data_IF_692524018751
#
_entry.id   IF_692524018751
#
_cell.length_a   1.000
_cell.length_b   1.000
_cell.length_c   1.000
_cell.angle_alpha   90.00
_cell.angle_beta   90.00
_cell.angle_gamma   90.00
#
_symmetry.space_group_name_H-M   'P 1'
#
loop_
_entity.id
_entity.type
_entity.pdbx_description
1 polymer ?
#
# COMPACT_ATOMS: atom_id res chain seq x y z
N UNK A 1 29.75 -6.90 -6.85
CA UNK A 1 29.56 -6.43 -5.58
C UNK A 1 27.88 -7.24 -5.48
N UNK A 2 27.12 -7.47 -6.67
CA UNK A 2 26.17 -8.24 -6.51
C UNK A 2 26.91 -9.92 -7.29
N UNK A 3 26.86 -10.98 -6.45
CA UNK A 3 27.92 -11.79 -6.86
C UNK A 3 27.43 -12.57 -8.03
N UNK A 4 26.18 -12.48 -8.51
CA UNK A 4 25.18 -12.86 -9.20
C UNK A 4 24.35 -12.17 -10.02
N UNK A 5 24.18 -12.68 -11.84
CA UNK A 5 23.39 -11.73 -12.83
C UNK A 5 22.23 -12.92 -12.49
N UNK A 6 20.78 -12.52 -12.38
CA UNK A 6 19.73 -13.01 -13.02
C UNK A 6 19.27 -12.44 -13.88
N UNK A 7 18.84 -13.59 -15.56
CA UNK A 7 18.77 -13.01 -16.47
C UNK A 7 17.02 -12.65 -16.32
N UNK A 8 16.35 -12.37 -17.75
CA UNK A 8 14.96 -12.47 -17.74
C UNK A 8 14.36 -13.56 -17.60
N UNK A 9 15.03 -14.60 -18.18
CA UNK A 9 14.39 -16.23 -18.71
C UNK A 9 14.91 -17.34 -17.58
N UNK A 10 15.80 -16.42 -16.60
CA UNK A 10 15.95 -17.66 -15.23
C UNK A 10 15.44 -17.55 -14.33
N UNK A 11 15.48 -19.00 -13.94
CA UNK A 11 14.25 -19.61 -12.91
C UNK A 11 15.09 -20.01 -11.60
N UNK A 12 15.61 -19.19 -10.45
CA UNK A 12 15.98 -19.36 -9.52
C UNK A 12 14.97 -20.05 -8.30
N UNK A 13 13.75 -20.85 -8.93
CA UNK A 13 13.32 -21.39 -7.60
C UNK A 13 14.46 -22.71 -6.90
N UNK A 14 15.72 -23.29 -7.24
CA UNK A 14 16.21 -24.20 -7.44
C UNK A 14 17.51 -23.84 -6.74
N UNK A 15 17.36 -22.36 -6.93
CA UNK A 15 19.08 -21.69 -6.28
C UNK A 15 18.52 -20.07 -5.28
N UNK A 16 17.55 -20.37 -3.84
CA UNK A 16 17.22 -19.43 -3.39
C UNK A 16 18.10 -18.91 -2.48
N UNK A 17 19.45 -19.74 -2.25
CA UNK A 17 20.61 -18.67 -1.60
C UNK A 17 21.06 -17.86 -2.50
N UNK A 18 21.11 -17.97 -3.73
CA UNK A 18 21.52 -16.55 -4.45
C UNK A 18 21.27 -15.40 -4.28
N UNK A 19 20.26 -15.09 -3.11
CA UNK A 19 19.20 -13.50 -2.99
C UNK A 19 19.84 -13.30 -1.78
N UNK A 20 20.88 -12.80 -1.69
CA UNK A 20 21.31 -12.39 -0.24
C UNK A 20 20.94 -10.72 -0.09
N UNK A 21 20.28 -10.59 0.56
CA UNK A 21 19.16 -9.46 0.81
C UNK A 21 20.18 -8.43 1.53
N UNK A 22 21.00 -8.65 2.53
CA UNK A 22 21.98 -8.12 3.18
C UNK A 22 23.32 -7.57 2.25
N UNK A 23 23.61 -8.17 1.19
CA UNK A 23 24.21 -7.91 -0.14
C UNK A 23 23.40 -6.96 -1.16
N UNK A 24 22.30 -7.32 -1.29
CA UNK A 24 21.37 -6.34 -2.12
C UNK A 24 21.38 -4.66 -1.49
N UNK A 25 20.56 -4.72 0.04
CA UNK A 25 20.70 -3.46 1.01
C UNK A 25 21.91 -2.45 1.01
N UNK A 26 23.27 -3.13 0.83
CA UNK A 26 24.68 -2.56 0.44
C UNK A 26 24.56 -1.99 -0.70
N UNK A 27 24.25 -3.14 -1.89
CA UNK A 27 24.65 -2.69 -3.53
C UNK A 27 23.44 -1.38 -3.83
N UNK A 28 22.40 -1.49 -3.01
CA UNK A 28 21.56 -0.13 -2.77
C UNK A 28 22.14 1.22 -2.33
N UNK A 29 22.57 0.53 -1.25
CA UNK A 29 22.98 2.37 -0.49
C UNK A 29 24.55 3.04 -1.25
N UNK A 30 25.15 1.98 -1.83
CA UNK A 30 26.01 2.13 -2.18
C UNK A 30 25.55 2.97 -4.08
N UNK A 31 24.41 2.27 -4.55
CA UNK A 31 23.83 2.86 -6.00
C UNK A 31 23.13 4.64 -5.64
N UNK A 32 22.68 4.62 -3.83
CA UNK A 32 22.02 5.76 -4.14
C UNK A 32 23.33 6.95 -4.05
N UNK A 33 24.40 6.71 -3.31
CA UNK A 33 25.24 7.71 -3.22
C UNK A 33 26.22 7.75 -4.23
N UNK A 34 26.09 6.78 -5.53
CA UNK A 34 26.62 7.23 -6.69
C UNK A 34 25.64 7.63 -7.86
N UNK A 35 23.70 7.26 -7.35
CA UNK A 35 22.95 7.98 -8.19
C UNK A 35 23.02 9.53 -8.14
N UNK A 36 23.16 10.61 -6.45
CA UNK A 36 23.31 11.30 -6.55
C UNK A 36 24.45 12.11 -6.91
N UNK A 37 26.07 11.72 -6.94
CA UNK A 37 26.91 11.99 -7.41
C UNK A 37 26.47 12.27 -9.20
N UNK A 38 26.48 11.11 -9.97
CA UNK A 38 26.26 11.23 -11.54
C UNK A 38 24.79 11.82 -11.81
N UNK A 39 24.25 12.30 -10.99
CA UNK A 39 22.58 12.57 -10.87
C UNK A 39 23.51 14.07 -11.37
N UNK A 40 23.98 14.65 -10.53
CA UNK A 40 24.67 16.05 -10.83
C UNK A 40 25.47 16.14 -12.66
N UNK A 41 26.12 15.04 -12.90
CA UNK A 41 26.93 15.32 -14.04
C UNK A 41 25.61 15.81 -15.06
N UNK A 42 25.00 14.95 -14.69
CA UNK A 42 23.60 14.48 -15.89
C UNK A 42 22.63 15.62 -15.92
N UNK A 43 22.62 16.23 -14.94
CA UNK A 43 21.66 17.42 -14.93
C UNK A 43 22.52 18.64 -15.34
N UNK A 44 23.61 18.53 -15.58
CA UNK A 44 24.56 19.84 -15.94
C UNK A 44 24.29 19.67 -17.84
N UNK A 45 24.68 18.34 -18.44
CA UNK A 45 24.42 18.25 -19.61
C UNK A 45 23.53 18.73 -20.64
N UNK A 46 23.51 19.14 -21.83
CA UNK A 46 22.60 20.09 -22.38
C UNK A 46 22.14 18.66 -23.21
N UNK A 47 20.64 19.76 -23.88
CA UNK A 47 19.94 18.87 -24.91
C UNK A 47 18.89 17.87 -24.14
N UNK A 48 17.82 16.96 -24.65
CA UNK A 48 16.61 16.42 -24.07
C UNK A 48 16.90 15.19 -22.98
N UNK A 49 16.62 14.47 -22.84
CA UNK A 49 16.70 13.51 -21.59
C UNK A 49 17.52 12.10 -22.39
N UNK A 50 16.96 11.77 -23.73
CA UNK A 50 17.86 11.10 -24.63
C UNK A 50 19.26 11.59 -25.40
N UNK A 51 19.44 12.59 -25.47
CA UNK A 51 20.81 13.06 -25.83
C UNK A 51 21.74 13.08 -24.35
N UNK A 52 21.18 13.73 -23.42
CA UNK A 52 21.96 13.32 -22.42
C UNK A 52 22.20 12.01 -21.63
N UNK A 53 21.23 11.06 -21.90
CA UNK A 53 21.44 9.51 -21.64
C UNK A 53 22.53 9.15 -22.78
N UNK A 54 22.69 9.41 -23.95
CA UNK A 54 23.64 9.06 -24.58
C UNK A 54 24.97 9.61 -24.21
N UNK A 55 25.28 11.07 -24.17
CA UNK A 55 26.50 11.53 -23.64
C UNK A 55 26.91 10.45 -22.39
N UNK A 56 26.06 10.63 -21.70
CA UNK A 56 26.54 9.78 -20.39
C UNK A 56 26.87 8.46 -20.16
N UNK A 57 26.64 7.49 -21.27
CA UNK A 57 26.92 6.11 -21.74
C UNK A 57 28.22 6.40 -22.33
N UNK A 58 28.41 7.89 -23.49
CA UNK A 58 30.00 7.84 -24.13
C UNK A 58 31.21 8.22 -22.75
N UNK A 59 30.35 8.91 -21.89
CA UNK A 59 31.33 9.33 -21.05
C UNK A 59 31.91 7.69 -19.61
N UNK A 60 30.98 7.05 -19.65
CA UNK A 60 31.22 5.56 -19.25
C UNK A 60 32.57 5.28 -19.57
N UNK A 61 32.93 5.63 -20.79
CA UNK A 61 33.94 4.77 -21.46
C UNK A 61 35.44 4.81 -21.04
N UNK A 62 35.42 6.32 -20.79
CA UNK A 62 36.27 6.86 -19.72
C UNK A 62 36.85 7.17 -18.42
N UNK A 63 34.87 7.08 -17.76
CA UNK A 63 34.79 7.13 -16.42
C UNK A 63 34.29 6.48 -15.43
N UNK A 64 35.23 5.45 -14.75
CA UNK A 64 34.70 4.02 -14.07
C UNK A 64 33.88 3.76 -13.14
N UNK A 65 33.66 5.53 -12.76
CA UNK A 65 32.40 5.47 -11.33
C UNK A 65 30.96 5.48 -12.60
N UNK A 66 30.98 6.15 -13.44
CA UNK A 66 29.84 6.90 -14.13
C UNK A 66 29.24 4.65 -14.75
N UNK A 67 30.24 4.15 -15.48
CA UNK A 67 30.27 2.96 -16.12
C UNK A 67 29.70 1.91 -14.64
N UNK A 68 30.77 2.06 -13.98
CA UNK A 68 29.74 0.83 -12.65
C UNK A 68 28.50 1.53 -12.42
N UNK A 69 28.15 2.82 -12.14
CA UNK A 69 26.82 3.54 -11.90
C UNK A 69 26.11 2.26 -12.96
N UNK A 70 26.35 2.74 -14.36
CA UNK A 70 25.53 2.04 -15.36
C UNK A 70 25.50 0.96 -14.94
N UNK A 71 26.32 0.14 -14.94
CA UNK A 71 26.00 -1.61 -14.46
C UNK A 71 25.29 -1.62 -13.12
N UNK A 72 25.59 -1.26 -12.11
CA UNK A 72 24.78 -1.31 -10.95
C UNK A 72 23.37 -0.84 -10.77
N UNK A 73 22.90 -0.38 -11.81
CA UNK A 73 21.52 0.42 -12.33
C UNK A 73 20.73 -0.55 -12.62
N UNK A 74 21.69 -1.29 -13.73
CA UNK A 74 20.97 -2.28 -14.45
C UNK A 74 20.90 -3.80 -13.80
N UNK A 75 21.59 -3.94 -12.65
CA UNK A 75 21.56 -5.15 -12.32
C UNK A 75 20.56 -5.29 -11.12
N UNK A 76 20.44 -3.92 -10.35
CA UNK A 76 19.42 -3.92 -9.29
C UNK A 76 17.99 -3.59 -9.72
N UNK A 77 18.06 -2.57 -10.80
CA UNK A 77 16.51 -2.15 -11.37
C UNK A 77 16.17 -2.43 -12.97
N UNK A 78 16.66 -3.94 -13.20
CA UNK A 78 16.60 -4.10 -14.76
C UNK A 78 15.01 -3.98 -15.52
N UNK A 79 14.28 -3.71 -14.77
CA UNK A 79 13.05 -3.25 -14.98
C UNK A 79 12.84 -2.09 -15.61
N UNK A 80 13.60 -1.09 -15.14
CA UNK A 80 13.48 0.87 -15.64
C UNK A 80 13.85 1.05 -16.88
N UNK A 81 14.69 -0.48 -17.44
CA UNK A 81 15.36 0.04 -18.90
C UNK A 81 14.58 -0.32 -19.83
N UNK A 82 13.55 -0.41 -19.87
CA UNK A 82 12.69 -0.73 -21.12
C UNK A 82 12.24 0.65 -21.52
N UNK A 83 12.82 0.90 -22.68
CA UNK A 83 13.22 2.56 -23.71
C UNK A 83 13.97 3.23 -22.98
N UNK A 84 14.54 3.33 -22.03
CA UNK A 84 15.01 3.97 -20.78
C UNK A 84 16.62 3.29 -20.85
N UNK A 85 17.36 4.31 -20.57
CA UNK A 85 18.62 4.21 -20.18
C UNK A 85 19.64 4.53 -18.90
N UNK A 86 18.76 5.29 -18.34
CA UNK A 86 18.68 5.79 -17.03
C UNK A 86 17.56 6.24 -15.85
N UNK A 87 17.56 5.65 -14.49
CA UNK A 87 16.27 6.11 -13.39
C UNK A 87 16.57 7.60 -13.48
N UNK A 88 17.26 8.31 -14.01
CA UNK A 88 17.25 9.90 -14.36
C UNK A 88 15.92 10.63 -14.85
N UNK A 89 15.70 9.79 -16.17
CA UNK A 89 14.52 10.49 -17.15
C UNK A 89 13.45 10.09 -16.53
N UNK A 90 13.62 8.88 -16.10
CA UNK A 90 12.25 8.45 -15.18
C UNK A 90 11.86 9.52 -14.33
N UNK A 91 12.52 9.51 -13.70
CA UNK A 91 12.60 11.03 -12.38
C UNK A 91 12.13 12.23 -12.70
N UNK A 92 12.50 12.40 -13.91
CA UNK A 92 12.69 13.97 -14.48
C UNK A 92 11.06 14.21 -15.47
N UNK A 93 10.71 12.52 -15.55
CA UNK A 93 9.20 13.05 -16.39
C UNK A 93 7.78 12.70 -15.22
N UNK A 94 8.52 12.67 -14.58
CA UNK A 94 7.23 12.85 -12.76
C UNK A 94 6.58 14.11 -13.19
N UNK A 95 5.45 14.89 -12.79
CA UNK A 95 4.95 16.01 -12.45
C UNK A 95 3.21 15.93 -11.97
N UNK A 96 3.13 16.86 -11.27
CA UNK A 96 1.69 16.84 -10.31
C UNK A 96 1.21 15.87 -9.13
N UNK A 97 0.06 16.09 -9.05
CA UNK A 97 -0.57 14.70 -7.86
C UNK A 97 -1.86 14.54 -8.58
N UNK A 98 -1.58 13.06 -8.24
CA UNK A 98 -2.64 11.79 -8.32
C UNK A 98 -3.05 10.67 -7.78
N UNK A 99 -3.57 10.00 -7.41
CA UNK A 99 -4.17 8.95 -7.47
C UNK A 99 -3.76 7.33 -8.28
N UNK A 100 -3.36 7.02 -7.84
CA UNK A 100 -3.03 5.06 -8.34
C UNK A 100 -4.06 4.33 -7.87
N UNK A 101 -4.75 3.63 -8.33
CA UNK A 101 -5.30 2.32 -8.32
C UNK A 101 -4.89 1.22 -9.30
N UNK A 102 -5.09 -0.28 -8.15
CA UNK A 102 -4.88 -1.33 -9.38
C UNK A 102 -6.04 -2.05 -9.89
N UNK A 103 -6.51 -2.35 -10.72
CA UNK A 103 -7.42 -3.35 -10.76
C UNK A 103 -7.52 -4.27 -11.95
N UNK A 104 -7.68 -5.61 -11.25
CA UNK A 104 -7.46 -6.58 -12.62
C UNK A 104 -9.77 -6.66 -12.81
N UNK A 105 -9.84 -8.04 -13.08
CA UNK A 105 -11.45 -8.29 -13.99
C UNK A 105 -11.81 -8.57 -11.80
N UNK A 106 -11.08 -9.10 -11.20
CA UNK A 106 -12.01 -9.33 -9.50
C UNK A 106 -12.41 -8.58 -9.07
N UNK A 107 -11.56 -7.14 -9.06
CA UNK A 107 -11.04 -6.14 -8.24
C UNK A 107 -12.52 -4.46 -9.24
N UNK A 108 -12.73 -5.06 -10.08
CA UNK A 108 -13.32 -4.03 -10.91
C UNK A 108 -14.58 -3.13 -10.33
N UNK A 109 -15.54 -4.52 -9.56
CA UNK A 109 -16.89 -3.79 -8.95
C UNK A 109 -15.91 -2.86 -7.81
N UNK A 110 -15.21 -3.35 -7.21
CA UNK A 110 -14.42 -2.21 -5.77
C UNK A 110 -13.97 -1.29 -6.41
N UNK A 111 -12.85 -1.46 -7.52
CA UNK A 111 -12.37 0.06 -8.01
C UNK A 111 -13.49 1.15 -8.87
N UNK A 112 -14.60 0.60 -9.55
CA UNK A 112 -15.74 1.37 -9.96
C UNK A 112 -16.43 2.23 -8.49
N UNK A 113 -16.45 1.34 -7.53
CA UNK A 113 -17.09 2.12 -6.20
C UNK A 113 -16.30 3.13 -5.84
N UNK A 114 -14.59 2.85 -5.54
CA UNK A 114 -13.70 3.38 -5.06
C UNK A 114 -13.79 4.86 -5.59
N UNK A 115 -13.50 4.64 -7.12
CA UNK A 115 -13.58 6.10 -7.83
C UNK A 115 -14.73 6.39 -7.80
N UNK A 116 -16.16 6.52 -8.03
CA UNK A 116 -17.01 7.22 -7.56
C UNK A 116 -17.42 7.56 -6.39
N UNK A 117 -16.80 6.70 -5.66
CA UNK A 117 -16.71 7.72 -3.95
C UNK A 117 -15.98 8.87 -4.38
N UNK A 118 -14.94 9.11 -4.50
CA UNK A 118 -13.52 9.51 -4.89
C UNK A 118 -14.81 11.09 -5.53
N UNK A 119 -14.72 10.20 -7.06
CA UNK A 119 -15.35 11.48 -7.43
C UNK A 119 -17.09 12.21 -7.17
N UNK A 120 -17.93 11.86 -7.21
CA UNK A 120 -19.40 11.82 -6.79
C UNK A 120 -19.59 12.41 -5.19
N UNK A 121 -18.51 11.77 -4.11
CA UNK A 121 -19.40 12.23 -3.05
C UNK A 121 -18.22 13.24 -2.61
N UNK A 122 -16.46 12.82 -2.60
CA UNK A 122 -15.95 13.30 -2.12
C UNK A 122 -15.32 14.83 -2.97
N UNK A 123 -15.57 15.09 -4.20
CA UNK A 123 -15.54 15.68 -5.19
C UNK A 123 -13.88 15.99 -5.44
N UNK A 124 -13.21 15.12 -4.95
CA UNK A 124 -11.85 15.03 -5.13
C UNK A 124 -11.54 15.04 -7.03
N UNK A 125 -10.84 16.41 -7.40
CA UNK A 125 -10.43 16.58 -8.77
C UNK A 125 -9.29 15.96 -9.40
N UNK A 126 -8.71 15.37 -8.27
CA UNK A 126 -7.12 14.63 -8.64
C UNK A 126 -7.30 13.98 -9.78
N UNK A 127 -6.22 14.08 -10.65
CA UNK A 127 -6.53 12.50 -11.91
C UNK A 127 -6.02 11.38 -11.44
N UNK A 128 -6.91 10.28 -11.85
CA UNK A 128 -6.75 9.34 -11.34
C UNK A 128 -5.72 8.07 -12.45
N UNK A 129 -4.81 7.06 -12.35
CA UNK A 129 -4.54 6.40 -13.39
C UNK A 129 -5.01 4.92 -12.66
N UNK A 130 -5.71 3.94 -13.46
CA UNK A 130 -5.81 2.82 -13.16
C UNK A 130 -5.02 1.87 -13.95
N UNK A 131 -4.14 1.02 -12.58
CA UNK A 131 -3.18 0.01 -13.92
C UNK A 131 -3.50 -1.30 -13.42
N UNK A 132 -3.46 -2.23 -14.68
CA UNK A 132 -3.65 -3.80 -14.54
C UNK A 132 -2.35 -4.09 -15.27
N UNK A 133 -2.48 -5.25 -15.50
CA UNK A 133 -1.09 -6.06 -15.98
C UNK A 133 -1.50 -6.93 -17.22
N UNK A 134 -0.68 -6.47 -18.24
CA UNK A 134 -0.89 -7.26 -19.64
C UNK A 134 -2.61 -7.56 -20.07
N UNK A 135 -2.42 -8.60 -20.97
CA UNK A 135 -3.48 -8.70 -21.89
C UNK A 135 -4.49 -10.02 -20.67
N UNK A 136 -5.31 -10.06 -20.44
CA UNK A 136 -6.36 -10.66 -19.33
C UNK A 136 -6.56 -10.40 -17.77
N UNK A 137 -5.58 -9.88 -17.54
CA UNK A 137 -5.81 -8.73 -16.23
C UNK A 137 -7.13 -7.95 -16.09
N UNK A 138 -7.63 -6.92 -17.12
CA UNK A 138 -8.51 -6.16 -17.19
C UNK A 138 -8.82 -6.17 -18.77
N UNK A 139 -10.59 -7.13 -18.88
CA UNK A 139 -10.65 -6.96 -20.01
C UNK A 139 -11.36 -5.63 -20.32
N UNK A 140 -11.10 -5.38 -22.32
CA UNK A 140 -11.22 -4.38 -23.19
C UNK A 140 -12.78 -3.46 -22.55
N UNK A 141 -13.55 -3.99 -22.22
CA UNK A 141 -14.53 -3.66 -21.52
C UNK A 141 -14.86 -2.85 -20.50
N UNK A 142 -14.32 -3.39 -19.55
CA UNK A 142 -13.89 -2.76 -18.36
C UNK A 142 -13.39 -1.75 -18.26
N UNK A 143 -12.01 -1.88 -19.07
CA UNK A 143 -10.87 -0.56 -19.18
C UNK A 143 -11.79 0.37 -19.91
N UNK A 144 -12.61 0.10 -20.81
CA UNK A 144 -13.50 0.79 -21.67
C UNK A 144 -14.44 1.95 -20.47
N UNK A 145 -14.86 1.24 -19.87
CA UNK A 145 -15.43 1.54 -18.52
C UNK A 145 -15.20 2.64 -18.10
N UNK A 146 -13.88 2.10 -17.20
CA UNK A 146 -13.42 2.96 -16.56
C UNK A 146 -12.82 4.43 -17.06
N UNK A 147 -12.81 4.26 -18.07
CA UNK A 147 -12.31 5.35 -19.03
C UNK A 147 -13.57 6.21 -19.70
N UNK A 148 -14.69 5.76 -19.45
CA UNK A 148 -15.75 6.64 -19.59
C UNK A 148 -16.98 6.80 -18.07
N UNK A 149 -16.67 6.03 -17.19
CA UNK A 149 -17.52 6.69 -16.11
C UNK A 149 -17.54 7.87 -15.54
N UNK A 150 -16.08 8.58 -15.48
CA UNK A 150 -16.07 10.24 -14.91
C UNK A 150 -15.38 10.42 -15.63
N UNK A 151 -14.46 11.58 -15.21
CA UNK A 151 -13.67 12.28 -15.54
C UNK A 151 -12.50 11.96 -15.44
N UNK A 152 -11.11 12.63 -15.92
CA UNK A 152 -9.57 12.63 -15.81
C UNK A 152 -9.13 11.08 -15.12
N UNK A 153 -9.28 10.27 -15.89
CA UNK A 153 -9.01 8.43 -16.19
C UNK A 153 -8.35 7.62 -16.78
N UNK A 154 -6.96 8.05 -16.33
CA UNK A 154 -6.38 7.07 -17.30
C UNK A 154 -6.52 5.54 -17.16
N UNK A 155 -6.41 4.26 -18.01
CA UNK A 155 -5.83 2.95 -18.11
C UNK A 155 -4.30 2.79 -18.67
N UNK A 156 -3.90 2.16 -17.97
CA UNK A 156 -2.79 1.81 -18.01
C UNK A 156 -2.24 0.67 -17.67
N UNK A 157 -1.86 0.05 -18.85
CA UNK A 157 -0.66 -1.32 -18.78
C UNK A 157 0.21 -1.44 -18.09
N UNK A 158 1.38 -1.76 -16.96
CA UNK A 158 1.85 -1.70 -16.53
C UNK A 158 3.21 -1.86 -17.20
N UNK A 159 2.92 -3.14 -18.37
CA UNK A 159 3.51 -4.05 -18.38
C UNK A 159 4.48 -3.39 -19.84
N UNK A 160 3.81 -2.17 -20.42
CA UNK A 160 3.64 -1.40 -21.61
C UNK A 160 5.07 -0.16 -21.14
N UNK A 161 5.42 0.19 -19.62
CA UNK A 161 6.01 0.82 -19.22
C UNK A 161 7.34 0.00 -18.45
N UNK A 162 7.40 -0.97 -17.80
CA UNK A 162 8.56 -1.76 -17.22
C UNK A 162 8.53 -2.84 -17.73
N UNK A 163 9.39 -3.79 -17.55
CA UNK A 163 9.53 -4.98 -18.18
C UNK A 163 9.30 -6.29 -17.25
N UNK A 164 8.24 -6.32 -17.96
CA UNK A 164 7.58 -7.42 -17.01
C UNK A 164 8.30 -9.08 -16.65
N UNK A 165 9.38 -9.34 -17.78
CA UNK A 165 9.93 -9.86 -17.87
C UNK A 165 11.22 -10.41 -16.42
N UNK A 166 11.37 -9.06 -16.00
CA UNK A 166 12.29 -9.27 -14.34
C UNK A 166 11.03 -8.96 -13.37
N UNK A 167 9.55 -8.41 -13.63
CA UNK A 167 9.25 -7.94 -12.58
C UNK A 167 7.92 -9.30 -12.11
N UNK A 168 7.99 -9.85 -13.14
CA UNK A 168 6.94 -11.16 -13.48
C UNK A 168 5.85 -11.10 -12.00
N UNK A 169 4.92 -10.17 -12.28
CA UNK A 169 4.16 -9.50 -11.29
C UNK A 169 2.95 -10.35 -11.16
N UNK A 170 2.36 -10.34 -9.84
CA UNK A 170 1.48 -11.23 -9.45
C UNK A 170 0.68 -10.47 -7.97
N UNK A 171 -0.61 -10.97 -7.79
CA UNK A 171 -1.26 -10.44 -6.45
C UNK A 171 -0.67 -9.26 -6.08
N UNK A 172 -0.41 -8.71 -4.93
CA UNK A 172 -0.47 -7.40 -4.04
C UNK A 172 1.28 -6.53 -4.81
N UNK A 173 1.59 -7.71 -5.07
CA UNK A 173 3.49 -7.12 -6.24
C UNK A 173 3.17 -6.04 -7.07
N UNK A 174 1.78 -6.27 -7.85
CA UNK A 174 1.74 -4.65 -8.89
C UNK A 174 1.56 -3.19 -8.20
N UNK A 175 1.36 -2.87 -6.67
CA UNK A 175 1.07 -2.08 -6.21
C UNK A 175 2.38 -0.99 -6.24
N UNK A 176 3.59 -1.30 -6.11
CA UNK A 176 4.59 -0.16 -6.00
C UNK A 176 4.99 -0.14 -7.52
N UNK A 177 4.66 -0.98 -8.25
CA UNK A 177 5.50 -0.95 -9.69
C UNK A 177 4.24 0.55 -10.56
N UNK A 178 2.96 -0.08 -10.60
CA UNK A 178 1.75 0.97 -10.60
C UNK A 178 2.36 2.39 -9.89
N UNK A 179 2.61 2.48 -8.82
CA UNK A 179 3.43 3.74 -8.16
C UNK A 179 4.20 4.20 -8.80
N UNK A 180 5.57 3.16 -9.25
CA UNK A 180 6.50 3.73 -10.06
C UNK A 180 6.34 4.21 -11.51
N UNK A 181 5.14 3.26 -12.34
CA UNK A 181 5.28 3.60 -13.42
C UNK A 181 4.01 4.98 -13.79
N UNK A 182 3.47 5.45 -12.38
CA UNK A 182 2.32 6.08 -12.80
C UNK A 182 3.30 7.70 -13.46
N UNK A 183 2.83 8.89 -13.42
CA UNK A 183 2.92 10.33 -14.17
C UNK A 183 3.31 10.97 -12.58
N UNK A 184 2.94 10.35 -11.84
CA UNK A 184 2.69 11.70 -10.76
C UNK A 184 4.02 11.64 -9.99
N UNK A 185 4.43 12.87 -10.18
CA UNK A 185 5.54 13.66 -8.77
C UNK A 185 5.01 12.99 -7.24
N UNK A 186 3.65 13.62 -7.07
CA UNK A 186 3.18 13.28 -5.79
C UNK A 186 1.95 12.17 -5.92
N UNK A 187 2.27 11.12 -5.85
CA UNK A 187 1.47 9.22 -5.93
C UNK A 187 0.38 8.99 -4.64
N UNK A 188 -0.55 9.25 -4.46
CA UNK A 188 -1.55 8.16 -3.80
C UNK A 188 -2.24 7.08 -4.46
N UNK A 189 -0.87 5.68 -3.90
CA UNK A 189 -1.41 4.89 -4.21
C UNK A 189 -3.23 4.66 -3.46
N UNK A 190 -4.10 3.95 -3.42
CA UNK A 190 -5.71 3.68 -3.08
C UNK A 190 -5.43 2.20 -3.43
N UNK A 191 -5.68 1.43 -2.49
CA UNK A 191 -6.52 0.25 -2.49
C UNK A 191 -8.24 0.02 -3.38
N UNK A 192 -8.17 -1.44 -4.30
CA UNK A 192 -9.53 -1.19 -4.55
C UNK A 192 -10.94 -0.74 -4.17
N UNK A 193 -10.56 -1.30 -2.76
CA UNK A 193 -11.64 -1.38 -1.48
C UNK A 193 -11.90 -0.15 -0.55
N UNK A 194 -10.84 0.83 -0.54
CA UNK A 194 -10.38 1.55 0.33
C UNK A 194 -11.24 2.69 -0.14
N UNK A 195 -11.54 3.48 0.95
CA UNK A 195 -12.76 4.16 0.94
C UNK A 195 -12.45 5.19 2.25
N UNK A 196 -13.10 6.92 2.09
CA UNK A 196 -12.70 8.23 2.37
C UNK A 196 -13.73 8.30 2.78
N UNK A 197 -13.54 9.47 4.33
CA UNK A 197 -14.43 10.97 5.53
C UNK A 197 -14.58 11.49 4.71
N UNK A 198 -13.09 11.80 4.07
CA UNK A 198 -12.70 13.27 4.30
C UNK A 198 -11.90 13.69 2.81
N UNK A 199 -11.85 14.37 1.88
CA UNK A 199 -11.19 14.52 0.58
C UNK A 199 -9.93 14.03 0.86
N UNK A 200 -9.35 13.05 0.15
CA UNK A 200 -7.91 12.41 0.37
C UNK A 200 -6.85 13.39 0.06
N UNK A 201 -7.08 14.22 -0.96
CA UNK A 201 -5.86 15.43 -0.34
C UNK A 201 -5.23 15.98 0.43
N UNK A 202 -6.11 15.84 1.92
CA UNK A 202 -5.46 16.31 3.20
C UNK A 202 -4.47 15.49 3.63
N UNK A 203 -3.86 14.34 2.78
CA UNK A 203 -2.69 13.58 2.97
C UNK A 203 -1.53 14.02 2.53
N UNK A 204 -1.97 15.17 1.02
CA UNK A 204 -0.21 15.59 0.98
C UNK A 204 -0.19 16.83 1.69
N UNK A 205 -1.23 17.17 2.92
CA UNK A 205 -0.81 18.33 3.61
C UNK A 205 -0.45 18.07 5.22
N UNK A 206 -0.52 16.55 5.10
CA UNK A 206 0.27 15.67 6.47
C UNK A 206 1.35 16.54 6.90
N UNK A 207 1.79 17.18 7.76
CA UNK A 207 3.05 17.37 8.33
C UNK A 207 3.99 16.34 8.24
N UNK A 208 3.90 15.06 8.46
CA UNK A 208 5.09 14.25 8.14
C UNK A 208 5.28 14.33 6.50
N UNK A 209 4.15 13.91 5.83
CA UNK A 209 4.24 13.93 4.10
C UNK A 209 5.34 15.04 3.76
N UNK A 210 4.98 16.69 4.39
CA UNK A 210 5.68 17.63 4.47
C UNK A 210 7.11 17.83 4.08
N UNK A 211 7.29 16.73 5.75
CA UNK A 211 8.55 16.64 5.99
C UNK A 211 10.12 15.66 5.53
N UNK A 212 8.71 14.39 4.57
CA UNK A 212 10.02 13.29 4.65
C UNK A 212 9.55 12.63 2.94
N UNK A 213 8.16 13.52 2.30
CA UNK A 213 8.02 13.24 0.91
C UNK A 213 7.19 11.89 0.98
N UNK A 214 7.15 10.72 2.14
CA UNK A 214 6.67 9.90 2.18
C UNK A 214 5.88 9.43 3.57
N UNK A 215 4.85 9.13 3.52
CA UNK A 215 3.65 8.64 4.38
C UNK A 215 3.04 7.17 4.30
N UNK A 216 3.06 6.68 5.32
CA UNK A 216 2.77 5.54 5.36
C UNK A 216 1.74 5.20 6.91
N UNK A 217 0.70 4.16 6.91
CA UNK A 217 0.07 4.30 7.71
C UNK A 217 -0.01 2.83 8.49
N UNK A 218 -0.36 3.07 10.00
CA UNK A 218 -0.09 1.65 10.49
C UNK A 218 -0.87 0.79 10.90
N UNK A 219 -0.74 -0.77 10.44
CA UNK A 219 -1.55 -1.85 10.73
C UNK A 219 -2.23 -1.92 11.88
N UNK A 220 -3.20 -3.01 11.78
CA UNK A 220 -3.66 -3.43 13.33
C UNK A 220 -2.77 -3.86 13.87
N UNK A 221 -2.68 -4.29 15.67
CA UNK A 221 -1.52 -4.71 16.42
C UNK A 221 -1.96 -5.83 16.71
N UNK A 222 -1.33 -6.89 15.38
CA UNK A 222 -1.62 -8.50 15.55
C UNK A 222 -0.24 -9.41 15.88
N UNK A 223 -0.82 -10.87 16.08
CA UNK A 223 0.25 -11.50 16.15
C UNK A 223 1.38 -11.09 16.93
N UNK A 224 1.50 -10.96 17.95
CA UNK A 224 2.39 -10.57 18.60
C UNK A 224 3.09 -11.90 19.28
N UNK A 225 4.76 -11.40 19.80
CA UNK A 225 5.70 -12.43 19.67
C UNK A 225 6.21 -12.65 18.75
N UNK A 226 5.75 -12.20 17.46
CA UNK A 226 6.61 -12.56 15.93
C UNK A 226 8.04 -12.13 15.75
N UNK A 227 9.27 -12.53 16.08
CA UNK A 227 10.20 -11.99 15.84
C UNK A 227 11.31 -12.12 13.98
N UNK A 228 10.32 -12.44 13.63
CA UNK A 228 10.92 -12.87 11.87
C UNK A 228 10.95 -12.07 11.30
N UNK A 229 10.26 -10.57 11.55
CA UNK A 229 10.32 -9.44 10.66
C UNK A 229 11.51 -8.38 11.39
N UNK A 230 11.44 -8.18 12.67
CA UNK A 230 12.69 -7.40 12.72
C UNK A 230 13.82 -8.28 12.91
N UNK A 231 14.44 -9.69 13.13
CA UNK A 231 15.33 -10.27 13.04
C UNK A 231 15.78 -10.62 11.38
N UNK A 232 14.83 -10.44 10.32
CA UNK A 232 15.55 -9.88 9.23
C UNK A 232 15.82 -8.78 9.04
N UNK A 233 15.25 -8.12 9.12
CA UNK A 233 15.84 -6.60 9.20
C UNK A 233 16.76 -6.23 10.07
N UNK A 234 17.35 -6.41 10.93
CA UNK A 234 18.54 -6.83 11.83
C UNK A 234 19.56 -7.19 10.85
N UNK A 235 19.24 -8.57 9.74
CA UNK A 235 20.13 -9.10 9.61
C UNK A 235 20.46 -8.61 7.85
N UNK A 236 19.79 -7.71 7.70
CA UNK A 236 19.50 -7.27 5.62
C UNK A 236 20.33 -5.46 6.36
N UNK A 237 19.77 -5.23 7.18
CA UNK A 237 20.50 -3.39 7.48
C UNK A 237 21.60 -3.54 8.78
N UNK A 238 22.78 -3.07 8.65
CA UNK A 238 23.58 -3.09 9.55
C UNK A 238 23.97 -1.92 10.21
N UNK A 239 22.61 -1.16 9.65
CA UNK A 239 21.88 0.47 10.79
C UNK A 239 20.92 0.84 10.51
N UNK A 240 20.29 0.70 11.20
CA UNK A 240 18.89 1.48 11.73
C UNK A 240 18.46 3.12 11.88
N UNK A 241 17.76 3.48 11.20
CA UNK A 241 17.02 4.88 11.70
C UNK A 241 16.66 4.50 13.26
N UNK A 242 16.04 5.60 13.60
CA UNK A 242 15.34 5.75 15.05
C UNK A 242 14.07 5.16 15.43
N UNK A 243 13.53 4.57 14.20
CA UNK A 243 12.28 4.46 13.72
C UNK A 243 11.99 2.75 13.91
N UNK A 244 12.87 2.35 13.57
CA UNK A 244 12.55 0.37 13.81
C UNK A 244 12.44 0.16 14.98
N UNK A 245 13.67 0.40 15.94
CA UNK A 245 13.77 0.16 17.84
C UNK A 245 12.51 0.43 18.39
N UNK A 246 12.03 1.66 17.77
CA UNK A 246 10.92 1.93 18.95
C UNK A 246 9.46 1.48 17.97
N UNK A 247 8.87 0.65 17.00
CA UNK A 247 8.28 0.01 15.91
C UNK A 247 7.56 -1.07 16.86
N UNK A 248 6.04 -1.47 16.51
CA UNK A 248 5.52 -2.61 17.42
C UNK A 248 6.10 -4.00 17.20
N UNK A 249 6.62 -3.67 15.59
CA UNK A 249 7.04 -5.20 14.97
C UNK A 249 8.68 -5.77 15.75
N UNK A 250 9.89 -4.59 16.19
CA UNK A 250 10.66 -4.36 16.73
C UNK A 250 10.28 -4.97 18.63
N UNK A 251 9.61 -4.46 19.06
CA UNK A 251 9.02 -4.61 20.49
C UNK A 251 8.23 -5.98 20.18
N UNK A 252 8.16 -7.09 19.31
CA UNK A 252 7.58 -7.91 19.29
C UNK A 252 6.06 -7.77 19.57
N UNK A 253 5.06 -6.62 19.30
CA UNK A 253 3.52 -6.31 20.11
C UNK A 253 2.98 -6.56 18.77
N UNK A 254 3.54 -6.56 17.30
CA UNK A 254 2.61 -7.25 16.53
C UNK A 254 3.74 -7.64 15.44
N UNK A 255 3.25 -8.52 14.54
CA UNK A 255 4.08 -8.71 13.05
C UNK A 255 3.90 -7.91 11.89
N UNK A 256 2.78 -7.33 12.01
CA UNK A 256 3.15 -5.97 10.59
C UNK A 256 2.57 -4.54 11.40
N UNK A 257 3.57 -3.78 10.74
CA UNK A 257 3.77 -2.75 11.32
C UNK A 257 2.82 -1.83 10.09
N UNK A 258 2.83 -1.89 9.09
CA UNK A 258 2.35 -0.97 8.10
C UNK A 258 1.27 -1.55 7.49
N UNK A 259 -0.17 -1.05 7.50
CA UNK A 259 -1.45 -0.85 5.86
C UNK A 259 -0.86 0.24 4.77
N UNK A 260 -1.40 -1.31 4.22
CA UNK A 260 -0.63 -0.52 2.37
C UNK A 260 -1.99 -0.05 1.53
N UNK A 261 -3.10 -0.34 2.27
CA UNK A 261 -4.41 0.29 1.76
C UNK A 261 -4.02 1.85 0.91
N UNK A 262 -3.14 2.66 1.81
CA UNK A 262 -3.18 3.92 1.25
C UNK A 262 -1.76 4.29 1.31
N UNK A 263 -1.16 4.49 0.56
CA UNK A 263 0.47 5.01 0.39
C UNK A 263 0.57 6.28 -0.51
N UNK A 264 1.63 7.30 0.49
CA UNK A 264 1.63 8.08 -0.32
C UNK A 264 3.22 8.68 -0.16
N UNK A 265 3.78 8.79 -1.44
CA UNK A 265 5.19 8.79 -1.85
C UNK A 265 5.58 10.37 -2.60
N UNK A 266 6.15 11.21 -2.74
CA UNK A 266 6.86 12.11 -3.55
C UNK A 266 7.88 11.27 -4.04
N UNK A 267 7.81 10.88 -5.77
CA UNK A 267 8.61 10.23 -6.46
C UNK A 267 9.93 11.25 -6.87
N UNK A 268 9.98 12.38 -6.97
CA UNK A 268 10.83 12.92 -7.33
C UNK A 268 11.43 13.04 -6.53
N UNK A 269 11.46 13.25 -5.09
CA UNK A 269 12.36 13.70 -3.58
C UNK A 269 12.68 12.30 -3.18
N UNK A 270 11.42 10.86 -3.59
CA UNK A 270 12.07 9.95 -2.69
C UNK A 270 12.30 8.57 -4.13
N UNK A 271 12.31 8.76 -4.99
CA UNK A 271 12.88 7.88 -6.02
C UNK A 271 13.72 6.79 -5.47
N UNK A 272 14.22 6.69 -5.07
CA UNK A 272 15.42 5.51 -4.57
C UNK A 272 14.66 4.77 -3.72
N UNK A 273 13.92 5.04 -2.57
CA UNK A 273 13.13 5.05 -1.71
C UNK A 273 12.12 3.74 -2.42
N UNK A 274 11.55 4.78 -3.71
CA UNK A 274 10.40 3.84 -4.26
C UNK A 274 11.03 2.42 -4.82
N UNK A 275 12.66 2.70 -5.54
CA UNK A 275 12.62 1.53 -6.18
C UNK A 275 13.57 0.18 -5.56
N UNK A 276 14.10 0.66 -4.33
CA UNK A 276 13.98 -0.52 -3.29
C UNK A 276 12.69 -1.07 -3.05
N UNK A 277 11.79 -0.15 -2.95
CA UNK A 277 10.84 -1.01 -2.45
C UNK A 277 10.38 -1.94 -3.78
N UNK A 278 10.21 -1.62 -5.11
CA UNK A 278 10.03 -2.52 -6.07
C UNK A 278 11.03 -3.27 -6.03
N UNK A 279 12.09 -3.04 -5.84
CA UNK A 279 13.23 -4.42 -5.41
C UNK A 279 12.22 -5.60 -4.99
N UNK A 280 12.18 -5.04 -3.92
CA UNK A 280 11.80 -5.99 -2.55
C UNK A 280 10.37 -6.59 -3.32
N UNK A 281 9.86 -5.79 -4.29
CA UNK A 281 8.47 -7.02 -4.84
C UNK A 281 8.66 -7.64 -6.40
N UNK A 282 10.09 -7.34 -6.79
CA UNK A 282 10.56 -8.09 -7.66
C UNK A 282 10.64 -9.59 -7.95
N UNK A 283 10.10 -10.51 -8.73
CA UNK A 283 9.76 -12.14 -8.67
C UNK A 283 10.94 -12.52 -7.30
N UNK A 284 11.73 -12.60 -7.82
CA UNK A 284 13.00 -13.40 -7.10
C UNK A 284 13.34 -13.24 -5.40
N UNK A 285 13.03 -11.66 -4.85
CA UNK A 285 13.17 -11.25 -4.04
C UNK A 285 12.04 -11.12 -3.11
N UNK A 286 10.60 -11.37 -3.77
CA UNK A 286 9.71 -11.52 -3.33
C UNK A 286 9.28 -12.84 -2.84
N UNK A 287 9.19 -13.57 -3.88
CA UNK A 287 8.79 -15.37 -4.02
C UNK A 287 9.83 -16.10 -2.76
N UNK A 288 11.37 -15.45 -2.63
CA UNK A 288 11.99 -15.96 -1.47
C UNK A 288 12.58 -15.58 -0.55
N UNK A 289 11.63 -14.07 -0.42
CA UNK A 289 12.46 -13.61 0.68
C UNK A 289 11.65 -12.81 1.72
N UNK A 290 10.85 -11.54 0.58
CA UNK A 290 10.00 -10.51 0.98
C UNK A 290 8.58 -11.12 1.87
N UNK A 291 7.99 -12.13 1.03
CA UNK A 291 6.78 -12.22 1.29
C UNK A 291 6.48 -14.13 1.89
N UNK A 292 8.05 -14.57 2.40
CA UNK A 292 8.08 -15.62 3.42
C UNK A 292 8.33 -14.45 4.75
N UNK A 293 8.86 -13.27 4.77
CA UNK A 293 8.72 -12.68 6.14
C UNK A 293 7.97 -11.73 6.86
N UNK A 294 7.03 -11.46 5.30
CA UNK A 294 6.20 -10.41 5.22
C UNK A 294 4.77 -11.02 4.68
N UNK A 295 4.02 -10.56 4.94
CA UNK A 295 2.48 -10.70 4.80
C UNK A 295 1.94 -9.81 3.51
N UNK A 296 3.04 -10.19 2.25
CA UNK A 296 2.51 -9.75 1.18
C UNK A 296 3.68 -8.20 0.88
N UNK A 297 2.94 -7.13 0.56
CA UNK A 297 3.92 -6.12 -0.04
C UNK A 297 4.14 -5.31 1.42
N UNK A 298 3.03 -5.09 2.20
CA UNK A 298 2.85 -3.81 3.30
C UNK A 298 3.82 -3.32 3.78
N UNK A 299 4.82 -4.61 4.43
CA UNK A 299 6.11 -3.91 5.39
C UNK A 299 7.36 -3.43 4.44
N UNK A 300 7.36 -3.54 2.95
CA UNK A 300 8.20 -3.77 1.94
C UNK A 300 8.49 -2.18 1.54
N UNK A 301 7.51 -1.43 1.48
CA UNK A 301 7.23 0.20 1.57
C UNK A 301 8.30 1.17 2.98
N UNK A 302 8.21 0.56 3.90
CA UNK A 302 8.93 1.02 5.05
C UNK A 302 10.10 0.79 4.79
N UNK A 303 10.92 -0.60 5.02
CA UNK A 303 11.56 -1.41 5.22
C UNK A 303 12.81 -1.58 3.73
N UNK A 304 11.88 -1.25 2.51
CA UNK A 304 12.70 -0.74 1.40
C UNK A 304 13.34 0.67 1.83
N UNK A 305 12.58 1.98 2.33
CA UNK A 305 13.14 3.01 2.58
C UNK A 305 14.09 3.03 3.71
N UNK A 306 13.55 1.87 4.92
CA UNK A 306 14.81 2.07 5.82
C UNK A 306 16.01 1.41 5.70
N UNK A 307 16.03 0.08 4.33
CA UNK A 307 17.33 -0.14 4.08
C UNK A 307 18.08 0.56 3.07
N UNK A 308 17.30 1.53 2.31
CA UNK A 308 18.46 2.44 1.55
C UNK A 308 18.36 3.75 2.81
N UNK A 309 18.16 3.93 3.99
CA UNK A 309 18.18 5.31 5.03
C UNK A 309 17.44 6.19 4.23
N UNK A 310 16.56 6.26 3.44
CA UNK A 310 15.69 7.69 3.20
C UNK A 310 14.37 7.73 3.83
N UNK A 311 14.42 9.08 4.27
CA UNK A 311 13.36 9.41 5.13
C UNK A 311 11.64 8.74 5.11
N UNK A 312 10.66 8.52 5.65
CA UNK A 312 9.62 8.44 5.65
C UNK A 312 8.81 8.87 7.20
N UNK A 313 7.66 9.10 6.90
CA UNK A 313 6.96 9.27 8.12
C UNK A 313 5.89 8.33 8.05
N UNK A 314 5.42 7.85 9.58
CA UNK A 314 3.76 7.05 9.59
C UNK A 314 3.02 7.43 10.25
N UNK A 315 1.95 8.26 9.89
CA UNK A 315 0.25 8.42 9.88
C UNK A 315 0.83 8.47 12.09
N UNK A 316 0.98 9.54 12.89
CA UNK A 316 0.51 9.41 14.16
C UNK A 316 -0.37 8.67 15.12
N UNK A 317 -1.47 8.29 14.55
CA UNK A 317 -2.75 7.40 14.98
C UNK A 317 -2.10 5.88 14.26
N UNK A 318 -2.46 4.58 15.07
CA UNK A 318 -2.42 3.36 14.57
C UNK A 318 -3.56 3.19 14.33
N UNK A 319 -3.64 2.06 12.87
CA UNK A 319 -5.07 1.90 12.86
C UNK A 319 -6.04 1.68 13.86
N UNK A 320 -7.32 1.59 13.81
CA UNK A 320 -8.58 1.87 14.57
C UNK A 320 -9.64 0.63 13.55
N UNK A 321 -10.74 1.19 14.20
CA UNK A 321 -11.59 0.08 13.89
C UNK A 321 -13.29 0.97 13.18
N UNK A 322 -13.93 0.73 11.96
CA UNK A 322 -14.86 2.00 11.79
C UNK A 322 -16.50 0.20 11.67
N UNK A 323 -17.26 0.69 12.17
CA UNK A 323 -18.70 -0.24 12.28
C UNK A 323 -19.38 -0.02 13.04
N UNK A 324 -20.14 -0.64 13.54
CA UNK A 324 -21.06 -1.30 14.37
C UNK A 324 -20.42 -1.68 16.29
N UNK A 325 -21.12 -1.39 16.62
CA UNK A 325 -20.90 -1.85 18.09
C UNK A 325 -21.23 -3.64 18.33
N UNK A 326 -20.22 -4.08 18.98
CA UNK A 326 -20.90 -5.13 19.20
C UNK A 326 -22.00 -5.79 19.68
N UNK A 327 -22.96 -6.61 19.88
CA UNK A 327 -23.58 -6.83 20.06
C UNK A 327 -23.98 -7.20 21.90
N UNK A 328 -24.51 -7.02 22.59
CA UNK A 328 -24.29 -7.28 23.61
C UNK A 328 -22.70 -6.58 24.64
N UNK A 329 -21.98 -5.89 24.00
CA UNK A 329 -21.00 -4.84 24.54
C UNK A 329 -20.91 -3.49 23.70
N UNK A 330 -21.60 -2.65 24.29
CA UNK A 330 -21.23 -0.95 24.14
C UNK A 330 -19.96 -0.20 23.68
N UNK A 331 -18.82 -1.03 24.43
CA UNK A 331 -17.46 -0.83 24.59
C UNK A 331 -16.70 -1.11 23.27
N UNK A 332 -17.01 -1.89 22.21
CA UNK A 332 -16.41 -2.51 21.61
C UNK A 332 -17.27 -2.34 20.08
N UNK A 333 -16.20 -2.11 19.16
CA UNK A 333 -16.63 -1.87 17.62
C UNK A 333 -16.01 -2.99 16.87
N UNK A 334 -16.85 -3.16 15.84
CA UNK A 334 -16.69 -4.07 14.87
C UNK A 334 -16.82 -3.77 13.79
N UNK A 335 -15.86 -4.34 12.88
CA UNK A 335 -15.89 -3.23 11.23
C UNK A 335 -14.27 -3.47 10.54
N UNK A 336 -14.46 -2.54 9.68
CA UNK A 336 -13.17 -2.60 8.73
C UNK A 336 -12.44 -1.60 9.51
N UNK A 337 -10.65 -1.77 8.90
CA UNK A 337 -9.79 -1.04 9.41
C UNK A 337 -9.72 0.51 9.55
N UNK A 338 -9.50 0.92 10.13
CA UNK A 338 -10.17 3.04 10.12
C UNK A 338 -8.75 3.38 9.92
N UNK A 339 -8.32 4.26 9.71
CA UNK A 339 -7.19 5.47 9.90
C UNK A 339 -7.54 6.85 10.08
N UNK A 340 -6.76 7.69 10.67
CA UNK A 340 -7.09 9.22 11.10
C UNK A 340 -6.39 9.77 10.37
N UNK A 341 -6.40 11.25 10.00
CA UNK A 341 -5.63 12.36 9.95
C UNK A 341 -5.06 12.52 10.79
N UNK A 342 -3.51 13.53 10.72
CA UNK A 342 -2.83 14.06 11.67
C UNK A 342 -3.51 15.21 12.92
N UNK A 343 -4.95 15.38 12.48
CA UNK A 343 -5.75 16.10 13.55
C UNK A 343 -6.39 14.58 14.44
N UNK A 344 -6.42 13.76 14.56
CA UNK A 344 -7.17 12.37 14.91
C UNK A 344 -8.81 12.53 14.07
N UNK A 345 -8.83 12.94 13.03
CA UNK A 345 -10.29 12.56 12.79
C UNK A 345 -10.02 11.74 11.95
N UNK A 346 -11.18 10.69 11.89
CA UNK A 346 -11.75 9.56 10.50
C UNK A 346 -11.51 9.92 9.66
N UNK A 347 -10.60 9.69 8.92
CA UNK A 347 -10.04 9.75 7.26
C UNK A 347 -10.43 8.45 6.42
N UNK A 348 -10.11 7.73 6.30
CA UNK A 348 -10.31 6.35 5.58
C UNK A 348 -10.28 5.15 6.19
N UNK A 349 -10.94 3.86 5.79
CA UNK A 349 -10.34 2.38 6.29
C UNK A 349 -10.06 1.87 4.51
N UNK A 350 -9.54 0.56 4.70
CA UNK A 350 -9.79 -0.67 4.50
C UNK A 350 -10.56 -1.62 4.57
N UNK A 351 -10.92 -2.46 3.56
CA UNK A 351 -11.42 -3.99 3.64
C UNK A 351 -12.97 -4.23 3.20
N UNK A 352 -13.63 -2.69 2.19
CA UNK A 352 -14.90 -2.90 1.63
C UNK A 352 -15.97 -2.22 2.77
N UNK A 353 -16.78 -2.49 2.37
CA UNK A 353 -18.50 -1.90 2.92
C UNK A 353 -19.29 -3.09 3.44
N UNK A 354 -18.62 -4.22 3.58
CA UNK A 354 -19.10 -5.53 4.19
C UNK A 354 -18.72 -5.59 5.34
N UNK A 355 -19.24 -7.00 6.01
CA UNK A 355 -18.77 -6.83 7.44
C UNK A 355 -17.92 -8.67 6.86
N UNK A 356 -17.80 -9.33 5.98
CA UNK A 356 -16.64 -10.36 5.83
C UNK A 356 -16.79 -10.61 3.64
N UNK A 357 -16.12 -9.76 3.31
CA UNK A 357 -16.07 -9.85 2.03
C UNK A 357 -15.44 -11.53 1.36
N UNK A 358 -14.95 -11.94 2.23
CA UNK A 358 -13.90 -13.48 1.78
C UNK A 358 -14.73 -14.65 2.42
N UNK A 359 -15.72 -14.63 2.90
CA UNK A 359 -17.08 -15.67 3.53
C UNK A 359 -17.98 -15.60 2.64
N UNK A 360 -18.74 -14.91 1.87
CA UNK A 360 -19.67 -14.60 0.88
C UNK A 360 -20.80 -13.76 1.86
N UNK A 361 -20.43 -13.68 3.12
CA UNK A 361 -21.34 -12.84 3.75
C UNK A 361 -21.31 -11.87 3.36
N UNK A 362 -22.62 -11.51 2.41
CA UNK A 362 -22.50 -9.72 1.91
C UNK A 362 -23.47 -8.77 2.56
N UNK A 363 -23.39 -8.95 4.20
CA UNK A 363 -24.34 -8.22 4.67
C UNK A 363 -23.13 -6.65 5.13
N UNK A 364 -23.90 -5.55 4.49
CA UNK A 364 -23.28 -4.43 4.56
C UNK A 364 -22.77 -3.84 6.10
N UNK A 365 -21.88 -3.22 6.28
CA UNK A 365 -21.44 -3.06 7.61
C UNK A 365 -22.34 -1.51 8.03
N UNK A 366 -23.12 -1.63 9.03
CA UNK A 366 -23.74 -0.45 9.29
C UNK A 366 -22.21 0.55 10.09
N UNK A 367 -22.11 2.08 9.35
CA UNK A 367 -21.66 2.66 10.25
C UNK A 367 -21.77 3.20 10.63
N UNK A 368 -21.84 3.32 12.53
CA UNK A 368 -22.35 4.02 13.23
C UNK A 368 -21.08 4.40 14.28
N UNK A 369 -20.24 4.09 14.35
CA UNK A 369 -19.13 4.09 15.38
C UNK A 369 -17.95 3.69 14.76
N UNK A 370 -16.94 4.12 15.31
CA UNK A 370 -15.48 3.74 15.49
C UNK A 370 -14.45 3.97 16.46
N UNK A 371 -13.33 3.38 16.78
CA UNK A 371 -12.32 3.30 17.60
C UNK A 371 -11.31 3.67 17.06
N UNK A 372 -10.43 4.28 17.86
CA UNK A 372 -8.64 4.66 17.47
C UNK A 372 -7.49 3.04 17.73
N UNK A 373 -7.05 2.82 16.99
CA UNK A 373 -6.00 1.90 17.25
C UNK A 373 -5.17 1.53 18.51
N UNK A 374 -5.45 2.40 19.81
CA UNK A 374 -4.99 2.24 21.20
C UNK A 374 -5.56 1.26 21.70
N UNK A 375 -6.52 0.64 21.54
CA UNK A 375 -7.08 -0.76 21.76
C UNK A 375 -6.39 -1.67 22.08
N UNK A 376 -7.03 -2.69 22.55
CA UNK A 376 -7.09 -4.58 22.60
C UNK A 376 -7.44 -5.29 21.07
N UNK A 377 -7.32 -5.19 19.81
CA UNK A 377 -6.98 -5.58 19.10
C UNK A 377 -7.48 -7.00 19.14
N UNK A 378 -9.04 -7.90 19.47
CA UNK A 378 -9.25 -9.03 19.57
C UNK A 378 -9.83 -9.93 18.22
N UNK A 379 -8.65 -10.15 17.54
CA UNK A 379 -8.79 -11.15 16.18
C UNK A 379 -8.43 -12.84 17.15
N UNK A 380 -9.70 -13.29 17.05
CA UNK A 380 -9.48 -14.22 17.79
C UNK A 380 -8.52 -15.71 17.08
N UNK A 381 -7.94 -15.06 16.47
CA UNK A 381 -7.37 -16.52 15.84
C UNK A 381 -5.84 -16.55 16.50
N UNK A 382 -5.85 -17.02 17.39
CA UNK A 382 -4.79 -17.48 18.20
C UNK A 382 -4.05 -16.74 19.59
N UNK A 383 -5.07 -16.52 19.99
CA UNK A 383 -5.30 -16.37 21.68
C UNK A 383 -5.28 -17.99 22.14
N UNK A 384 -4.13 -18.30 22.46
CA UNK A 384 -3.63 -19.57 22.60
C UNK A 384 -2.29 -20.36 22.72
N UNK A 385 -1.57 -19.03 22.70
CA UNK A 385 -0.26 -19.28 22.86
C UNK A 385 0.96 -18.88 24.14
N UNK A 386 0.49 -17.74 24.30
CA UNK A 386 1.25 -17.07 26.35
C UNK A 386 0.25 -16.04 26.11
N UNK A 387 -0.96 -16.68 27.27
CA UNK A 387 -1.37 -16.02 28.74
C UNK A 387 -1.12 -14.39 29.30
N UNK A 388 0.41 -15.12 29.69
CA UNK A 388 1.46 -14.41 30.79
C UNK A 388 2.54 -13.56 29.63
N UNK A 389 2.63 -13.75 28.72
CA UNK A 389 3.68 -12.54 28.19
C UNK A 389 2.40 -11.32 28.09
N UNK A 390 1.62 -11.34 27.38
CA UNK A 390 0.35 -10.18 26.88
C UNK A 390 0.15 -9.99 28.24
N UNK A 391 -0.32 -10.36 29.37
CA UNK A 391 -0.40 -9.69 31.20
C UNK A 391 0.66 -8.62 31.04
N UNK A 392 2.03 -8.91 30.90
CA UNK A 392 3.03 -8.35 31.55
C UNK A 392 3.64 -7.46 30.45
N UNK A 393 3.35 -7.50 29.20
CA UNK A 393 3.49 -6.31 28.63
C UNK A 393 2.36 -5.29 28.44
N UNK A 394 0.95 -5.67 28.80
CA UNK A 394 -0.06 -4.41 29.13
C UNK A 394 0.55 -4.27 30.56
N UNK A 395 0.97 -4.48 31.50
CA UNK A 395 1.47 -4.11 32.85
C UNK A 395 2.53 -2.89 32.35
N UNK A 396 3.60 -3.80 31.84
CA UNK A 396 4.88 -3.08 31.23
C UNK A 396 4.61 -1.48 30.72
N UNK A 397 3.75 -1.72 29.97
CA UNK A 397 3.03 -0.33 29.34
C UNK A 397 2.11 0.76 30.49
N UNK A 398 1.79 0.26 31.43
CA UNK A 398 0.82 1.19 32.87
C UNK A 398 -0.47 1.04 32.20
N UNK A 399 -1.14 0.45 31.32
CA UNK A 399 -2.70 0.49 30.18
C UNK A 399 -3.76 -0.27 31.29
N UNK A 400 -3.64 -1.14 32.02
CA UNK A 400 -4.17 -1.97 32.94
C UNK A 400 -4.07 -2.40 33.98
N UNK A 401 -4.77 -3.06 35.23
CA UNK A 401 -4.39 -3.78 36.11
C UNK A 401 -5.31 -5.19 36.04
N UNK A 402 -4.19 -6.80 36.09
CA UNK A 402 -4.58 -7.97 36.21
C UNK A 402 -6.30 -8.20 36.83
N UNK A 403 -6.75 -7.70 37.30
CA UNK A 403 -7.97 -8.08 38.14
C UNK A 403 -9.15 -7.39 37.05
N UNK A 404 -8.74 -6.89 36.06
CA UNK A 404 -9.61 -6.19 35.08
C UNK A 404 -10.03 -6.89 33.68
N UNK A 405 -8.78 -7.95 33.69
CA UNK A 405 -9.27 -8.81 32.35
C UNK A 405 -9.78 -10.32 32.80
N UNK A 406 -10.88 -10.27 32.63
CA UNK A 406 -12.19 -11.46 32.20
C UNK A 406 -11.90 -12.34 31.09
N UNK A 407 -11.89 -13.25 30.85
CA UNK A 407 -12.28 -14.06 29.65
C UNK A 407 -13.18 -14.75 29.59
N UNK A 408 -14.04 -14.44 28.56
CA UNK A 408 -15.72 -14.84 28.29
C UNK A 408 -15.40 -16.68 28.00
N UNK A 409 -16.03 -17.42 28.27
CA UNK A 409 -16.02 -18.94 27.51
C UNK A 409 -16.66 -18.60 25.87
N UNK A 410 -15.87 -19.84 25.32
CA UNK A 410 -16.25 -19.91 23.93
C UNK A 410 -17.38 -20.30 22.98
N UNK A 411 -17.93 -19.70 22.60
CA UNK A 411 -19.27 -19.32 21.92
C UNK A 411 -19.00 -20.49 20.80
N UNK A 412 -20.25 -21.57 20.83
CA UNK A 412 -19.68 -22.82 19.74
C UNK A 412 -20.29 -22.06 18.22
N UNK A 413 -20.78 -20.92 17.87
CA UNK A 413 -21.20 -21.02 16.43
C UNK A 413 -20.57 -19.40 16.35
N UNK A 414 -19.24 -19.52 17.09
CA UNK A 414 -18.82 -18.30 16.59
C UNK A 414 -17.38 -18.66 15.54
N UNK A 415 -18.36 -18.30 14.57
CA UNK A 415 -17.09 -18.72 13.00
C UNK A 415 -16.25 -17.53 13.27
N UNK A 416 -15.03 -17.29 12.52
CA UNK A 416 -13.72 -16.69 12.63
C UNK A 416 -13.84 -14.66 11.67
N UNK A 417 -15.26 -14.80 11.95
CA UNK A 417 -15.72 -13.19 11.38
C UNK A 417 -15.60 -12.12 11.35
N UNK A 418 -15.13 -11.91 12.90
CA UNK A 418 -15.67 -10.01 13.34
C UNK A 418 -14.05 -9.54 14.02
N UNK A 419 -13.50 -8.68 13.33
CA UNK A 419 -12.38 -7.82 13.82
C UNK A 419 -13.22 -6.49 14.26
N UNK A 420 -13.31 -6.71 15.51
CA UNK A 420 -13.34 -6.37 17.27
C UNK A 420 -12.54 -5.58 17.74
N UNK A 421 -11.99 -4.37 17.96
CA UNK A 421 -11.66 -3.61 18.91
C UNK A 421 -12.29 -3.33 20.03
N UNK A 422 -11.57 -3.41 21.52
CA UNK A 422 -12.36 -3.07 22.46
C UNK A 422 -10.77 -2.69 23.46
N UNK A 423 -11.42 -1.62 24.71
CA UNK A 423 -10.18 -0.78 25.23
C UNK A 423 -10.00 0.18 25.00
N UNK A 424 -10.38 0.80 23.69
CA UNK A 424 -9.98 2.51 23.35
C UNK A 424 -11.11 2.72 23.54
N UNK A 425 -11.50 4.42 23.21
CA UNK A 425 -12.66 4.74 23.12
C UNK A 425 -13.45 4.87 22.21
N UNK A 426 -14.87 4.42 22.48
CA UNK A 426 -16.08 4.39 21.63
C UNK A 426 -16.34 5.62 20.71
N UNK A 427 -16.36 6.35 20.00
CA UNK A 427 -16.88 7.47 18.97
C UNK A 427 -18.06 6.87 18.40
N UNK A 428 -18.70 8.34 18.30
CA UNK A 428 -19.72 8.20 17.28
C UNK A 428 -19.67 8.88 16.27
N UNK A 429 -20.24 8.24 14.94
CA UNK A 429 -19.71 8.98 13.49
C UNK A 429 -21.01 10.52 13.68
N UNK A 430 -20.95 11.22 13.10
CA UNK A 430 -21.98 12.53 13.22
C UNK A 430 -22.83 12.19 12.07
N UNK A 431 -24.38 12.28 12.12
CA UNK A 431 -24.92 12.23 11.30
C UNK A 431 -24.46 12.11 9.75
N UNK A 432 -24.06 13.32 9.48
CA UNK A 432 -23.72 13.48 8.12
C UNK A 432 -22.67 12.53 7.86
N UNK A 433 -21.62 12.07 8.96
CA UNK A 433 -20.60 10.98 8.13
C UNK A 433 -21.03 9.89 7.99
N UNK A 434 -22.30 9.24 8.86
CA UNK A 434 -23.19 8.05 8.55
C UNK A 434 -23.97 8.10 7.28
N UNK A 435 -24.64 8.98 6.98
CA UNK A 435 -25.02 8.86 5.69
C UNK A 435 -24.42 9.26 4.82
N UNK A 436 -22.80 9.65 4.75
CA UNK A 436 -21.83 9.74 4.04
C UNK A 436 -21.32 8.46 3.70
N UNK A 437 -20.79 7.65 4.86
CA UNK A 437 -20.46 6.01 5.00
C UNK A 437 -21.10 5.37 4.16
N UNK A 438 -22.39 5.15 4.41
CA UNK A 438 -23.35 4.15 4.41
C UNK A 438 -24.00 4.85 2.54
N UNK A 439 -23.68 6.05 2.18
CA UNK A 439 -24.07 6.38 0.73
C UNK A 439 -23.15 5.65 -0.64
N UNK A 440 -21.86 4.98 0.06
CA UNK A 440 -21.35 4.15 -0.47
C UNK A 440 -21.38 2.92 -0.86
N UNK A 441 -22.46 2.57 -0.05
CA UNK A 441 -23.92 0.92 -0.43
C UNK A 441 -24.15 1.12 -1.70
N UNK A 442 -25.05 2.27 -2.04
CA UNK A 442 -25.65 2.68 -2.87
C UNK A 442 -24.32 2.71 -4.28
N UNK A 443 -23.34 3.28 -4.36
CA UNK A 443 -22.32 3.20 -4.93
C UNK A 443 -21.80 1.77 -5.67
N UNK A 444 -21.55 1.35 -4.39
CA UNK A 444 -21.19 -0.14 -4.64
C UNK A 444 -22.25 -1.19 -5.26
N UNK A 445 -23.46 -0.93 -4.63
CA UNK A 445 -24.62 -1.59 -5.62
C UNK A 445 -24.75 -1.53 -7.38
N UNK A 446 -24.85 -0.42 -7.62
CA UNK A 446 -24.53 0.01 -8.82
C UNK A 446 -23.02 -0.74 -9.77
N UNK A 447 -22.26 -0.07 -9.11
CA UNK A 447 -20.91 -0.95 -9.70
C UNK A 447 -21.16 -2.08 -9.43
N UNK A 448 -21.89 -3.28 -8.76
CA UNK A 448 -21.77 -4.76 -9.03
C UNK A 448 -22.35 -4.58 -10.02
N UNK A 449 -23.71 -4.48 -9.80
CA UNK A 449 -24.81 -4.45 -11.04
C UNK A 449 -24.25 -3.85 -12.96
N UNK A 450 -23.42 -3.11 -12.71
CA UNK A 450 -22.37 -2.89 -13.88
C UNK A 450 -21.61 -3.91 -14.27
N UNK A 451 -20.67 -4.12 -13.14
CA UNK A 451 -20.07 -5.23 -13.11
C UNK A 451 -20.65 -6.71 -13.29
N UNK A 452 -22.06 -7.22 -13.25
CA UNK A 452 -22.67 -8.10 -13.46
C UNK A 452 -23.21 -8.72 -14.68
N UNK A 453 -23.35 -7.42 -15.39
CA UNK A 453 -23.92 -7.01 -17.02
C UNK A 453 -22.49 -7.28 -17.78
N UNK A 454 -21.42 -6.24 -17.52
CA UNK A 454 -20.26 -6.90 -18.37
C UNK A 454 -19.79 -7.96 -18.01
N UNK A 455 -19.77 -9.13 -17.23
CA UNK A 455 -19.70 -10.08 -16.84
C UNK A 455 -20.26 -11.32 -18.37
N UNK A 456 -21.70 -10.84 -18.13
CA UNK A 456 -22.31 -11.05 -19.12
C UNK A 456 -22.53 -10.77 -20.77
N UNK A 457 -21.52 -9.97 -20.50
CA UNK A 457 -21.12 -8.86 -22.39
C UNK A 457 -22.69 -7.80 -22.21
N UNK A 458 -23.51 -7.69 -21.69
CA UNK A 458 -24.31 -6.92 -22.14
C UNK A 458 -23.80 -5.33 -22.01
N UNK A 459 -24.26 -4.23 -22.86
CA UNK A 459 -23.81 -3.17 -22.84
C UNK A 459 -24.23 -2.34 -21.75
N UNK A 460 -23.28 -1.49 -21.74
CA UNK A 460 -23.16 -0.67 -19.99
C UNK A 460 -23.06 0.99 -20.40
N UNK A 461 -23.68 1.74 -20.05
CA UNK A 461 -23.27 3.02 -19.81
C UNK A 461 -23.36 3.43 -18.36
N UNK A 462 -22.00 3.38 -18.00
CA UNK A 462 -21.99 4.03 -16.64
C UNK A 462 -22.15 5.92 -16.53
N UNK A 463 -23.14 6.56 -17.11
CA UNK A 463 -23.26 7.66 -17.01
C UNK A 463 -24.40 7.61 -16.53
N UNK A 464 -25.43 6.84 -16.64
CA UNK A 464 -26.52 6.31 -16.69
C UNK A 464 -27.38 6.35 -15.42
N UNK A 465 -26.49 6.42 -14.06
CA UNK A 465 -26.87 6.35 -12.82
C UNK A 465 -26.39 7.59 -12.29
N UNK A 466 -27.14 7.86 -11.44
CA UNK A 466 -27.37 8.78 -10.63
C UNK A 466 -26.22 8.76 -9.37
N UNK A 467 -25.04 8.70 -9.64
CA UNK A 467 -23.39 8.40 -8.77
C UNK A 467 -23.62 9.62 -7.40
N UNK A 468 -24.34 10.48 -7.79
CA UNK A 468 -24.78 12.05 -6.15
C UNK A 468 -26.14 11.67 -5.51
N UNK A 469 -26.59 10.76 -5.83
CA UNK A 469 -28.16 10.63 -5.21
C UNK A 469 -27.94 10.34 -3.98
N UNK A 470 -28.21 10.53 -2.45
CA UNK A 470 -27.95 10.34 -1.30
C UNK A 470 -28.57 8.88 -1.26
N UNK A 471 -27.73 7.86 0.10
CA UNK A 471 -28.60 6.74 0.03
C UNK A 471 -30.40 6.76 0.59
N UNK A 472 -31.19 6.66 0.46
CA UNK A 472 -32.74 6.19 0.89
C UNK A 472 -32.67 4.82 1.63
N UNK A 473 -32.57 5.04 3.25
CA UNK A 473 -32.88 3.86 3.77
C UNK A 473 -34.74 2.67 3.21
N UNK A 474 -34.76 3.58 2.51
CA UNK A 474 -36.52 2.96 2.02
C UNK A 474 -36.47 1.77 2.05
#
# INVERSE_FOLDING_TARGET
MLKQEYGKDEDLKDHPERIDMAELARAERLYKSLWLHVKTIYDGLSGRDRERERTLTQMAKSKPEIDFFLRLEKRLYPWTHYGRQTTFSLQRAFNGRGIVICAGNNQFEFAVTAIQAIRARLKSTLPIQVFHMGDGDLSPDRQKYFREMTTDIEVIDVTQTLDNGYMKLGGWAIKPFAMLASSFEEVMFVDADVYFLQDPEVLFDDPGYKATGALFFYDRTLFPGWKDGANWLRSVTPMLSTFPPLSRMFRYLSAHEQESGVVVINKKTRLLGMLAVCKMNSKWERDHVSYKVFHGDKETFWTGFEMIQEPYAFMRSYGGVIGELREGNDKSVCGAQMHQDHLRQPLWWNGGLYRNKNSGVTRNLNFGYWMDGGGQQQHREWYTKDQDTMKQILADLGLRSESELKLEPGDAEWDFGESCLAGATVHQLSQIQKDFANSYVQIDRFGREDGAKAHRGEPIDPKKHNWEEPFNHS
#
